data_IF_724230811071
#
_entry.id   IF_724230811071
#
_cell.length_a   1.000
_cell.length_b   1.000
_cell.length_c   1.000
_cell.angle_alpha   90.00
_cell.angle_beta   90.00
_cell.angle_gamma   90.00
#
_symmetry.space_group_name_H-M   'P 1'
#
loop_
_entity.id
_entity.type
_entity.pdbx_description
1 polymer ?
#
# COMPACT_ATOMS: atom_id res chain seq x y z
N UNK A 1 -0.43 13.23 -3.48
CA UNK A 1 -0.11 11.80 -3.77
C UNK A 1 -1.04 10.24 -3.83
N UNK A 2 -1.45 10.25 -2.04
CA UNK A 2 -2.15 9.32 -2.24
C UNK A 2 -4.04 8.86 -3.21
N UNK A 3 -4.31 10.02 -3.21
CA UNK A 3 -5.43 10.00 -4.18
C UNK A 3 -4.95 9.52 -5.58
N UNK A 4 -4.04 10.50 -6.38
CA UNK A 4 -3.56 10.16 -7.65
C UNK A 4 -2.94 8.28 -8.06
N UNK A 5 -2.29 8.13 -7.20
CA UNK A 5 -1.98 6.49 -6.67
C UNK A 5 -3.56 5.77 -6.72
N UNK A 6 -4.38 5.85 -5.87
CA UNK A 6 -6.06 5.21 -5.80
C UNK A 6 -6.75 5.22 -6.97
N UNK A 7 -6.69 6.67 -7.70
CA UNK A 7 -7.31 6.89 -9.00
C UNK A 7 -6.63 6.15 -10.00
N UNK A 8 -5.22 6.01 -9.99
CA UNK A 8 -4.53 4.99 -11.02
C UNK A 8 -4.60 3.40 -10.20
N UNK A 9 -5.28 2.64 -9.71
CA UNK A 9 -5.48 1.29 -9.16
C UNK A 9 -4.38 0.62 -8.27
N UNK A 10 -3.43 1.89 -7.99
CA UNK A 10 -2.43 1.24 -6.75
C UNK A 10 -3.60 0.52 -5.39
N UNK A 11 -3.10 -0.41 -4.78
CA UNK A 11 -3.74 -1.38 -4.14
C UNK A 11 -3.03 -1.11 -2.65
N UNK A 12 -1.80 -0.69 -2.52
CA UNK A 12 -0.96 -0.52 -1.06
C UNK A 12 -0.10 0.20 -1.33
N UNK A 13 0.55 0.86 -0.10
CA UNK A 13 1.68 1.30 0.15
C UNK A 13 2.18 0.66 0.94
N UNK A 14 3.52 0.41 0.66
CA UNK A 14 4.24 -0.54 1.74
C UNK A 14 5.43 0.54 2.38
N UNK A 15 5.31 0.73 3.55
CA UNK A 15 6.45 1.62 4.24
C UNK A 15 7.46 0.52 4.95
N UNK A 16 7.55 -0.66 5.20
CA UNK A 16 8.18 -1.42 5.75
C UNK A 16 8.48 -1.68 6.90
N UNK A 17 8.87 -0.95 7.50
CA UNK A 17 9.27 -0.18 9.18
C UNK A 17 7.89 0.64 9.48
N UNK A 18 7.13 0.44 10.70
CA UNK A 18 6.48 1.41 11.32
C UNK A 18 7.33 2.35 12.30
N UNK A 19 6.80 3.74 12.25
CA UNK A 19 7.38 4.72 13.15
C UNK A 19 6.11 5.67 13.64
N UNK A 20 6.61 6.16 14.64
CA UNK A 20 5.32 7.28 14.98
C UNK A 20 4.89 8.34 13.80
N UNK A 21 5.65 8.81 12.93
CA UNK A 21 5.27 9.84 11.61
C UNK A 21 4.68 8.68 10.67
N UNK A 22 4.71 7.13 10.85
CA UNK A 22 3.73 6.93 10.06
C UNK A 22 2.60 6.93 10.12
N UNK A 23 2.37 6.21 11.65
CA UNK A 23 0.93 5.87 12.69
C UNK A 23 0.16 7.04 12.21
N UNK A 24 0.49 8.02 12.47
CA UNK A 24 -0.08 9.62 12.26
C UNK A 24 -0.71 9.47 10.68
N UNK A 25 -0.05 8.91 9.34
CA UNK A 25 -0.54 9.66 8.27
C UNK A 25 -1.33 7.80 7.90
N UNK A 26 -1.56 7.25 9.17
CA UNK A 26 -2.78 5.99 8.81
C UNK A 26 -1.93 4.94 8.44
N UNK A 27 -1.00 4.54 8.59
CA UNK A 27 -0.48 3.19 8.43
C UNK A 27 -0.41 2.60 9.47
N UNK A 28 -1.08 0.85 9.44
CA UNK A 28 -0.47 -0.05 10.26
C UNK A 28 0.02 -0.95 9.89
N UNK A 29 -0.04 -1.83 10.89
CA UNK A 29 0.94 -3.34 10.87
C UNK A 29 0.10 -3.93 10.42
N UNK A 30 0.17 -5.02 9.24
CA UNK A 30 -0.50 -6.10 9.09
C UNK A 30 0.31 -7.22 8.87
N UNK A 31 0.05 -8.06 9.27
CA UNK A 31 0.23 -9.91 9.75
C UNK A 31 0.95 -10.43 7.87
N UNK A 32 1.74 -11.24 8.10
CA UNK A 32 2.10 -11.79 6.84
C UNK A 32 1.47 -12.42 5.82
N UNK A 33 0.46 -13.00 6.25
CA UNK A 33 -0.47 -13.82 5.61
C UNK A 33 -1.67 -12.38 4.51
N UNK A 34 -1.89 -11.46 5.37
CA UNK A 34 -2.59 -10.13 5.05
C UNK A 34 -1.83 -9.23 3.94
N UNK A 35 -0.38 -9.17 4.25
CA UNK A 35 0.31 -8.35 3.32
C UNK A 35 0.68 -9.42 1.72
N UNK A 36 0.67 -10.84 2.28
CA UNK A 36 0.99 -11.38 1.00
C UNK A 36 -0.37 -11.90 0.10
N UNK A 37 -1.50 -11.33 0.78
CA UNK A 37 -3.12 -11.06 -0.55
C UNK A 37 -2.94 -9.85 -1.09
N UNK A 38 -2.55 -8.68 -0.08
CA UNK A 38 -2.86 -7.22 -0.91
C UNK A 38 -1.62 -7.25 -1.54
N UNK A 39 -0.34 -7.77 -1.41
CA UNK A 39 0.41 -8.00 -2.35
C UNK A 39 0.26 -8.29 -4.00
N UNK A 40 -0.71 -10.08 -3.99
CA UNK A 40 -0.85 -10.48 -5.14
C UNK A 40 -2.00 -9.99 -5.76
N UNK A 41 -3.12 -8.86 -5.07
CA UNK A 41 -3.94 -8.41 -5.90
C UNK A 41 -3.47 -6.50 -6.65
N UNK A 42 -2.24 -6.62 -5.83
CA UNK A 42 -1.45 -5.60 -6.35
C UNK A 42 -0.83 -5.87 -7.35
N UNK A 43 -0.27 -6.71 -7.58
CA UNK A 43 0.78 -7.45 -8.44
C UNK A 43 0.13 -7.54 -10.30
N UNK A 44 -1.52 -7.88 -9.32
CA UNK A 44 -2.76 -8.28 -10.73
C UNK A 44 -2.88 -7.00 -11.37
N UNK A 45 -2.69 -5.66 -11.28
CA UNK A 45 -2.96 -4.90 -11.58
C UNK A 45 -2.27 -4.25 -12.08
N UNK A 46 -2.45 -3.86 -13.55
CA UNK A 46 -1.81 -2.76 -14.42
C UNK A 46 -1.73 -1.10 -14.21
N UNK A 47 -0.69 -0.41 -13.73
CA UNK A 47 -0.66 0.77 -13.26
C UNK A 47 0.21 1.09 -13.75
N UNK A 48 0.20 2.71 -14.18
CA UNK A 48 1.80 3.51 -14.27
C UNK A 48 1.33 4.88 -13.28
N UNK A 49 2.25 5.63 -12.95
CA UNK A 49 2.39 6.48 -12.16
C UNK A 49 2.57 7.67 -13.00
N UNK A 50 2.69 7.49 -14.54
CA UNK A 50 2.73 8.63 -15.10
C UNK A 50 1.68 8.59 -15.83
#
# INVERSE_FOLDING_TARGET
LVEHLRSRNFVLFDAQMMNPHLERFGAYIVNNRNYKDLLRQALERDCSII
#
